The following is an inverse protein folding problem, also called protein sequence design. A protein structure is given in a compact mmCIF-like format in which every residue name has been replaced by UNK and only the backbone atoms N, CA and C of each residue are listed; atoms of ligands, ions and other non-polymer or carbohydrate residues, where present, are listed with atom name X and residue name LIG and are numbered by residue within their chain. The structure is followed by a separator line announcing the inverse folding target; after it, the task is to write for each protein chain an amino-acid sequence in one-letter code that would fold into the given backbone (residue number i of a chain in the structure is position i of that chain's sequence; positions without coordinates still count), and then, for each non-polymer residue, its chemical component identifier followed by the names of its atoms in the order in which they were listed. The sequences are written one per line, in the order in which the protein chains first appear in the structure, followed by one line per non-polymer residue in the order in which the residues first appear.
data_IF_285628417402
#
_entry.id   IF_285628417402
#
_cell.length_a   1.000
_cell.length_b   1.000
_cell.length_c   1.000
_cell.angle_alpha   90.00
_cell.angle_beta   90.00
_cell.angle_gamma   90.00
#
_symmetry.space_group_name_H-M   'P 1'
#
loop_
_entity.id
_entity.type
_entity.pdbx_description
1 polymer ?
#
# COMPACT_ATOMS: atom_id res chain seq x y z
N UNK A 1 -11.80 -47.75 23.90
CA UNK A 1 -11.16 -47.92 22.81
C UNK A 1 -11.90 -46.68 22.21
N UNK A 2 -10.81 -45.70 21.84
CA UNK A 2 -10.72 -44.70 20.96
C UNK A 2 -11.70 -42.92 21.43
N UNK A 3 -10.70 -42.03 21.64
CA UNK A 3 -11.18 -40.97 21.63
C UNK A 3 -11.87 -39.94 20.48
N UNK A 4 -12.98 -39.70 20.11
CA UNK A 4 -12.74 -38.34 18.63
C UNK A 4 -12.64 -37.53 19.14
N UNK A 5 -11.05 -37.03 19.00
CA UNK A 5 -10.64 -35.69 18.77
C UNK A 5 -10.87 -35.36 17.33
N UNK A 6 -12.28 -34.11 17.18
CA UNK A 6 -11.92 -33.76 16.05
C UNK A 6 -11.85 -32.35 16.02
N UNK A 7 -10.58 -32.68 15.49
CA UNK A 7 -9.58 -31.55 15.08
C UNK A 7 -9.51 -30.48 13.99
N UNK A 8 -10.07 -29.26 14.08
CA UNK A 8 -10.90 -28.33 13.28
C UNK A 8 -9.46 -27.96 13.12
N UNK A 9 -8.99 -28.30 11.56
CA UNK A 9 -7.99 -27.71 10.71
C UNK A 9 -8.49 -26.25 10.11
N UNK A 10 -8.51 -25.61 10.74
CA UNK A 10 -8.27 -23.94 9.94
C UNK A 10 -7.03 -23.83 9.66
N UNK A 11 -7.14 -24.79 7.98
CA UNK A 11 -6.43 -23.99 7.25
C UNK A 11 -5.91 -22.57 6.89
N UNK A 12 -4.73 -21.73 7.77
CA UNK A 12 -4.32 -20.70 7.49
C UNK A 12 -3.43 -20.71 6.11
N UNK A 13 -3.49 -20.45 5.05
CA UNK A 13 -3.15 -20.26 4.39
C UNK A 13 -2.08 -19.14 4.42
N UNK A 14 -0.60 -19.41 4.97
CA UNK A 14 0.51 -19.04 5.03
C UNK A 14 1.33 -19.24 3.21
N UNK A 15 0.84 -18.38 2.74
CA UNK A 15 1.45 -17.96 1.69
C UNK A 15 3.26 -17.64 1.95
N UNK A 16 3.94 -18.51 2.27
CA UNK A 16 5.15 -18.88 2.33
C UNK A 16 6.21 -18.48 1.08
N UNK A 17 6.55 -16.81 1.05
CA UNK A 17 7.03 -16.25 0.04
C UNK A 17 8.41 -16.69 -0.08
N UNK A 18 8.62 -18.11 -0.72
CA UNK A 18 10.14 -18.63 -0.85
C UNK A 18 10.34 -18.71 -2.24
N UNK A 19 11.10 -18.58 -2.65
CA UNK A 19 12.00 -18.22 -4.11
C UNK A 19 11.97 -17.47 -5.22
N UNK A 20 12.59 -16.91 -5.66
CA UNK A 20 12.66 -16.13 -6.81
C UNK A 20 12.71 -16.95 -7.85
N UNK A 21 11.68 -17.60 -8.30
CA UNK A 21 10.92 -18.36 -9.81
C UNK A 21 11.02 -16.97 -10.77
N UNK A 22 11.93 -17.55 -12.22
CA UNK A 22 11.54 -16.06 -12.85
C UNK A 22 10.09 -16.30 -13.16
N UNK A 23 9.62 -14.68 -12.39
CA UNK A 23 8.25 -14.26 -12.34
C UNK A 23 7.88 -14.85 -14.01
N UNK A 24 6.84 -15.82 -13.91
CA UNK A 24 6.01 -16.27 -15.89
C UNK A 24 5.01 -14.75 -15.76
N UNK A 25 4.63 -15.03 -16.77
CA UNK A 25 3.65 -14.23 -16.99
C UNK A 25 1.99 -14.39 -16.29
N UNK A 26 2.00 -13.14 -16.09
CA UNK A 26 0.43 -12.99 -15.36
C UNK A 26 -0.32 -13.84 -15.17
N UNK A 27 -0.78 -14.88 -16.66
CA UNK A 27 -1.34 -15.73 -17.57
C UNK A 27 -0.88 -17.14 -16.44
N UNK A 28 0.01 -16.84 -16.37
CA UNK A 28 0.83 -18.41 -15.79
C UNK A 28 0.77 -18.24 -14.23
N UNK A 29 1.22 -16.95 -13.60
CA UNK A 29 1.17 -16.86 -11.97
C UNK A 29 -0.46 -16.94 -11.71
N UNK A 30 -1.20 -16.75 -12.13
CA UNK A 30 -2.62 -16.56 -12.02
C UNK A 30 -3.35 -17.35 -12.28
N UNK A 31 -2.58 -18.48 -13.24
CA UNK A 31 -3.22 -19.86 -14.06
C UNK A 31 -4.64 -18.74 -15.16
N UNK A 32 -4.67 -18.36 -15.79
CA UNK A 32 -5.66 -17.24 -16.31
C UNK A 32 -6.12 -18.02 -17.41
N UNK A 33 -7.69 -18.60 -17.54
CA UNK A 33 -7.87 -19.17 -18.65
C UNK A 33 -9.40 -18.25 -19.48
N UNK A 34 -10.31 -19.16 -20.58
CA UNK A 34 -11.24 -19.03 -20.88
C UNK A 34 -12.30 -18.84 -19.63
N UNK A 35 -12.26 -19.47 -18.56
CA UNK A 35 -13.22 -19.53 -17.83
C UNK A 35 -13.01 -18.50 -16.62
N UNK A 36 -11.77 -17.93 -15.97
CA UNK A 36 -11.19 -16.75 -16.06
C UNK A 36 -11.84 -15.15 -16.76
N UNK A 37 -11.94 -15.45 -18.29
CA UNK A 37 -12.61 -14.37 -19.17
C UNK A 37 -13.87 -14.66 -18.55
N UNK A 38 -14.70 -15.26 -18.41
CA UNK A 38 -15.69 -15.48 -17.92
C UNK A 38 -15.96 -15.06 -16.88
N UNK A 39 -15.10 -15.32 -15.61
CA UNK A 39 -14.95 -14.85 -14.42
C UNK A 39 -14.04 -13.31 -13.96
N UNK A 40 -13.99 -12.46 -15.12
CA UNK A 40 -13.22 -11.37 -15.40
C UNK A 40 -13.57 -10.51 -14.28
N UNK A 41 -14.75 -10.13 -13.30
CA UNK A 41 -14.66 -9.58 -12.03
C UNK A 41 -13.67 -10.03 -11.20
N UNK A 42 -13.74 -11.24 -10.67
CA UNK A 42 -13.22 -12.06 -9.33
C UNK A 42 -10.99 -11.99 -10.08
N UNK A 43 -11.06 -12.25 -11.45
CA UNK A 43 -9.93 -12.69 -12.16
C UNK A 43 -9.31 -11.06 -11.93
N UNK A 44 -9.68 -10.38 -12.32
CA UNK A 44 -8.96 -9.11 -11.89
C UNK A 44 -8.92 -8.47 -10.90
N UNK A 45 -9.92 -8.43 -9.75
CA UNK A 45 -9.85 -8.20 -8.74
C UNK A 45 -8.31 -9.23 -7.79
N UNK A 46 -8.78 -10.22 -8.30
CA UNK A 46 -6.98 -11.01 -7.51
C UNK A 46 -6.02 -10.91 -8.38
N UNK A 47 -6.14 -10.43 -9.28
CA UNK A 47 -4.84 -10.51 -9.87
C UNK A 47 -4.19 -8.84 -9.25
N UNK A 48 -5.18 -8.20 -9.56
CA UNK A 48 -4.73 -6.46 -8.87
C UNK A 48 -4.38 -6.42 -7.53
N UNK A 49 -5.29 -7.18 -6.67
CA UNK A 49 -4.84 -7.41 -5.44
C UNK A 49 -3.25 -8.04 -4.96
N UNK A 50 -3.14 -9.03 -5.74
CA UNK A 50 -2.28 -10.43 -5.68
C UNK A 50 -0.69 -9.26 -6.04
N UNK A 51 -1.18 -8.11 -7.11
CA UNK A 51 0.36 -7.68 -7.64
C UNK A 51 0.57 -6.64 -6.98
N UNK A 52 -0.47 -6.15 -6.08
CA UNK A 52 -0.56 -5.13 -5.38
C UNK A 52 0.27 -5.20 -3.66
N UNK A 53 1.64 -4.59 -3.67
CA UNK A 53 2.43 -4.58 -2.56
C UNK A 53 1.79 -3.81 -1.41
N UNK A 54 0.47 -3.48 -1.35
CA UNK A 54 0.10 -2.44 -0.52
C UNK A 54 -1.81 -2.52 -0.96
N UNK A 55 -2.36 -2.50 -0.14
CA UNK A 55 -4.02 -2.39 -0.10
C UNK A 55 -4.61 -0.88 -0.90
N UNK A 56 -3.89 0.05 -0.22
CA UNK A 56 -4.09 1.51 -0.55
C UNK A 56 -3.69 1.86 -2.03
N UNK A 57 -2.97 0.81 -2.73
CA UNK A 57 -2.67 1.49 -4.20
C UNK A 57 -3.73 1.74 -4.79
N UNK A 58 -5.23 0.83 -4.51
CA UNK A 58 -6.44 0.78 -5.22
C UNK A 58 -7.57 1.41 -4.30
N UNK A 59 -7.20 2.31 -3.26
CA UNK A 59 -7.87 3.44 -2.71
C UNK A 59 -8.80 2.22 -1.44
N UNK A 60 -8.28 0.96 -0.87
CA UNK A 60 -8.97 0.26 0.15
C UNK A 60 -9.83 -0.33 -0.33
N UNK A 61 -10.89 0.48 -1.79
CA UNK A 61 -12.05 -0.17 -2.26
C UNK A 61 -12.27 -0.91 -3.08
N UNK A 62 -13.16 -1.95 -3.84
CA UNK A 62 -13.00 -2.69 -4.76
C UNK A 62 -12.19 -2.60 -5.67
N UNK A 63 -11.24 -2.95 -6.40
CA UNK A 63 -10.40 -2.93 -7.39
C UNK A 63 -10.64 -2.47 -9.01
N UNK A 64 -12.29 -3.25 -9.04
CA UNK A 64 -12.71 -2.37 -10.62
C UNK A 64 -13.80 -1.23 -10.30
N UNK A 65 -13.53 -0.72 -8.70
CA UNK A 65 -14.34 0.77 -9.11
C UNK A 65 -13.45 1.57 -8.57
N UNK A 66 -12.34 1.39 -8.14
CA UNK A 66 -11.04 2.29 -8.39
C UNK A 66 -10.60 2.08 -9.85
N UNK A 67 -10.67 1.28 -10.76
CA UNK A 67 -10.71 1.30 -12.29
C UNK A 67 -10.99 2.20 -12.67
N UNK A 68 -12.52 1.85 -12.39
CA UNK A 68 -13.56 3.21 -13.34
C UNK A 68 -14.00 4.31 -12.68
N UNK A 69 -13.42 4.49 -11.49
CA UNK A 69 -13.57 6.21 -10.95
C UNK A 69 -12.35 6.84 -11.30
N UNK A 70 -11.72 6.44 -11.42
CA UNK A 70 -9.93 6.80 -12.05
C UNK A 70 -10.41 6.99 -13.39
N UNK A 71 -10.95 5.88 -14.36
CA UNK A 71 -10.87 6.44 -15.80
C UNK A 71 -10.22 5.33 -16.37
N UNK A 72 -9.04 4.55 -15.28
CA UNK A 72 -8.30 3.16 -15.92
C UNK A 72 -9.16 2.59 -16.85
N UNK A 73 -10.13 2.19 -16.14
CA UNK A 73 -11.24 1.20 -17.29
C UNK A 73 -12.16 2.08 -17.54
N UNK A 74 -11.93 2.21 -19.15
CA UNK A 74 -12.89 3.10 -19.85
C UNK A 74 -14.86 1.88 -19.95
N UNK A 75 -15.59 2.87 -20.22
CA UNK A 75 -16.94 2.30 -20.64
C UNK A 75 -16.79 1.18 -21.90
N UNK A 76 -16.09 1.38 -22.68
CA UNK A 76 -15.72 0.26 -23.71
C UNK A 76 -15.50 -0.73 -23.18
N UNK A 77 -14.10 -1.04 -22.24
CA UNK A 77 -13.30 -1.51 -21.52
C UNK A 77 -14.38 -2.80 -20.83
N UNK A 78 -15.08 -1.98 -19.79
CA UNK A 78 -16.25 -2.68 -19.03
C UNK A 78 -17.25 -3.38 -19.88
N UNK A 79 -17.91 -2.60 -20.93
CA UNK A 79 -18.99 -3.37 -21.65
C UNK A 79 -18.18 -4.56 -22.14
N UNK A 80 -17.22 -4.61 -22.49
CA UNK A 80 -16.46 -5.83 -23.25
C UNK A 80 -16.37 -6.97 -22.31
N UNK A 81 -15.85 -6.57 -20.97
CA UNK A 81 -15.29 -7.59 -20.20
C UNK A 81 -16.98 -8.01 -19.51
N UNK A 82 -17.83 -6.89 -19.20
CA UNK A 82 -19.25 -7.52 -19.25
C UNK A 82 -20.04 -8.73 -20.23
N UNK A 83 -19.66 -8.44 -21.26
CA UNK A 83 -20.09 -8.87 -22.20
C UNK A 83 -19.59 -10.78 -22.16
N UNK A 84 -18.09 -11.28 -21.69
CA UNK A 84 -17.76 -11.84 -21.44
C UNK A 84 -18.03 -12.68 -20.66
N UNK A 85 -18.78 -12.09 -19.24
CA UNK A 85 -19.19 -12.89 -18.15
C UNK A 85 -20.48 -13.12 -18.71
N UNK A 86 -21.62 -12.73 -19.55
CA UNK A 86 -22.76 -13.32 -20.59
C UNK A 86 -22.45 -14.47 -20.85
N UNK A 87 -21.58 -14.71 -21.46
CA UNK A 87 -21.02 -16.09 -22.77
C UNK A 87 -20.71 -16.84 -21.83
N UNK A 88 -21.12 -18.17 -23.05
CA UNK A 88 -20.84 -19.63 -22.65
C UNK A 88 -19.13 -19.43 -22.81
N UNK A 89 -18.38 -20.94 -22.18
CA UNK A 89 -17.09 -20.75 -21.98
C UNK A 89 -16.47 -20.90 -23.43
N UNK A 90 -17.29 -21.62 -24.05
CA UNK A 90 -17.07 -22.50 -25.23
C UNK A 90 -17.06 -21.39 -26.51
N UNK A 91 -17.70 -20.49 -25.82
CA UNK A 91 -18.04 -19.34 -27.13
C UNK A 91 -16.97 -18.07 -27.05
N UNK A 92 -16.33 -17.88 -26.23
CA UNK A 92 -15.26 -17.05 -25.89
C UNK A 92 -14.13 -17.31 -26.79
N UNK A 93 -13.95 -16.79 -27.89
CA UNK A 93 -12.55 -17.16 -29.20
C UNK A 93 -11.47 -16.38 -28.35
N UNK A 94 -10.48 -16.95 -28.85
CA UNK A 94 -9.10 -16.96 -29.17
C UNK A 94 -8.81 -15.32 -28.83
N UNK A 95 -9.20 -14.88 -30.12
CA UNK A 95 -8.62 -13.18 -29.86
C UNK A 95 -9.74 -12.40 -29.01
N UNK A 96 -10.19 -12.66 -28.26
CA UNK A 96 -11.02 -12.37 -27.28
C UNK A 96 -10.25 -12.49 -25.54
N UNK A 97 -10.00 -14.11 -25.97
CA UNK A 97 -8.91 -13.92 -24.50
C UNK A 97 -7.69 -13.70 -24.28
N UNK A 98 -7.12 -13.13 -25.64
CA UNK A 98 -6.04 -11.99 -25.67
C UNK A 98 -6.51 -11.08 -24.91
N UNK A 99 -7.84 -10.60 -25.64
CA UNK A 99 -8.41 -8.97 -25.39
C UNK A 99 -8.46 -9.15 -23.81
N UNK A 100 -8.72 -10.31 -23.28
CA UNK A 100 -8.78 -9.85 -21.66
C UNK A 100 -7.68 -9.92 -21.32
N UNK A 101 -7.03 -11.04 -20.92
CA UNK A 101 -5.39 -10.84 -20.81
C UNK A 101 -4.65 -9.28 -20.76
N UNK A 102 -4.74 -9.00 -22.07
CA UNK A 102 -4.31 -7.62 -21.95
C UNK A 102 -4.66 -6.73 -21.32
N UNK A 103 -6.10 -6.49 -21.16
CA UNK A 103 -6.79 -5.55 -20.32
C UNK A 103 -6.33 -6.25 -17.94
N UNK A 104 -6.26 -7.37 -17.97
CA UNK A 104 -5.58 -7.79 -17.08
C UNK A 104 -4.19 -7.22 -17.08
N UNK A 105 -3.21 -7.45 -18.08
CA UNK A 105 -1.62 -6.98 -18.08
C UNK A 105 -1.84 -5.55 -17.93
N UNK A 106 -2.95 -4.41 -18.54
CA UNK A 106 -2.63 -3.07 -18.27
C UNK A 106 -2.98 -2.86 -17.41
N UNK A 107 -4.16 -3.15 -16.52
CA UNK A 107 -4.55 -3.13 -15.18
C UNK A 107 -3.42 -2.88 -14.00
N UNK A 108 -2.97 -4.14 -14.57
CA UNK A 108 -1.21 -4.06 -13.57
C UNK A 108 -0.32 -3.60 -13.99
N UNK A 109 0.00 -2.73 -14.90
CA UNK A 109 1.44 -2.08 -15.50
C UNK A 109 1.27 -0.94 -14.71
N UNK A 110 0.45 -0.46 -13.95
CA UNK A 110 0.79 0.84 -13.68
C UNK A 110 0.69 0.60 -11.61
N UNK A 111 0.79 -0.66 -11.14
CA UNK A 111 0.80 -1.09 -9.91
C UNK A 111 1.91 -0.82 -8.92
N UNK A 112 3.09 -1.10 -9.48
CA UNK A 112 4.53 -0.25 -8.84
C UNK A 112 4.75 1.50 -8.82
N UNK A 113 3.64 1.72 -8.17
CA UNK A 113 3.54 3.34 -7.57
C UNK A 113 4.45 3.62 -6.46
N UNK A 114 4.98 4.60 -6.21
CA UNK A 114 5.97 5.32 -5.27
C UNK A 114 4.71 6.18 -4.49
N UNK A 115 5.22 6.73 -3.49
CA UNK A 115 4.02 7.48 -2.60
C UNK A 115 4.70 8.24 -2.03
N UNK A 116 4.64 9.78 -2.61
CA UNK A 116 5.34 10.78 -1.81
C UNK A 116 3.87 11.78 -1.44
N UNK A 117 4.07 12.29 -0.57
CA UNK A 117 3.60 13.71 0.16
C UNK A 117 3.10 14.96 -0.47
N UNK A 118 2.33 15.39 -0.97
CA UNK A 118 2.14 16.67 -1.81
C UNK A 118 1.79 17.86 -0.77
N UNK A 119 1.72 18.72 -0.61
CA UNK A 119 1.35 20.02 0.44
C UNK A 119 0.39 19.93 0.68
N UNK A 120 -0.68 19.12 -0.10
CA UNK A 120 -2.62 19.47 -0.07
C UNK A 120 -2.60 18.16 0.81
N UNK A 121 -1.46 16.94 0.78
CA UNK A 121 -1.88 15.72 1.59
C UNK A 121 -1.78 15.83 3.00
N UNK A 122 -1.29 17.02 4.07
CA UNK A 122 -0.97 17.50 5.04
C UNK A 122 -2.07 18.38 5.38
N UNK A 123 -3.40 17.56 6.23
CA UNK A 123 -4.94 18.06 6.65
C UNK A 123 -4.11 19.40 7.96
N UNK A 124 -3.02 19.03 8.31
CA UNK A 124 -3.23 19.69 10.04
C UNK A 124 -1.00 19.73 9.93
N UNK A 125 -1.25 20.95 9.31
CA UNK A 125 0.47 20.63 9.44
C UNK A 125 1.24 21.19 10.59
N UNK A 126 0.37 21.83 11.39
CA UNK A 126 0.37 22.50 12.60
C UNK A 126 0.15 21.24 13.83
N UNK A 127 -0.89 20.55 13.88
CA UNK A 127 -0.88 20.06 14.66
C UNK A 127 -0.47 18.33 14.30
N UNK A 128 0.25 18.00 13.33
CA UNK A 128 1.34 17.06 12.52
C UNK A 128 2.77 17.29 13.92
N UNK A 129 3.57 18.63 13.43
CA UNK A 129 4.29 18.88 14.25
C UNK A 129 4.60 18.79 15.93
N UNK A 130 3.57 19.44 16.33
CA UNK A 130 3.13 19.19 17.62
C UNK A 130 2.75 18.14 18.14
N UNK A 131 2.41 17.12 17.87
CA UNK A 131 2.16 15.56 18.19
C UNK A 131 3.58 15.01 17.71
N UNK A 132 4.27 15.05 16.33
CA UNK A 132 5.11 14.35 16.39
C UNK A 132 6.69 15.25 18.00
N UNK A 133 6.68 16.18 17.88
CA UNK A 133 7.53 16.46 19.46
C UNK A 133 6.16 15.94 20.57
N UNK A 134 5.60 15.68 21.15
CA UNK A 134 4.89 15.85 21.77
C UNK A 134 5.02 13.70 22.46
N UNK A 135 4.92 13.40 20.99
CA UNK A 135 4.86 11.68 21.21
C UNK A 135 6.27 11.66 21.48
N UNK A 136 7.34 12.05 20.72
CA UNK A 136 8.55 11.38 20.69
C UNK A 136 9.23 11.64 22.69
N UNK A 137 8.66 12.10 23.75
CA UNK A 137 9.15 12.40 24.66
C UNK A 137 8.26 11.31 25.48
N UNK A 138 7.22 10.85 25.26
CA UNK A 138 6.79 9.65 26.07
C UNK A 138 7.79 8.39 25.95
N UNK A 139 7.20 7.35 27.53
CA UNK A 139 8.01 6.86 28.01
C UNK A 139 8.62 5.45 27.23
N UNK A 140 7.47 5.12 26.53
CA UNK A 140 7.70 3.91 25.37
C UNK A 140 8.10 4.33 24.30
N UNK A 141 8.63 3.78 23.42
CA UNK A 141 8.79 4.11 22.09
C UNK A 141 8.11 4.01 21.14
N UNK A 142 7.74 5.30 20.52
CA UNK A 142 7.35 5.52 19.52
C UNK A 142 7.46 5.81 17.96
N UNK A 143 6.62 5.67 17.17
CA UNK A 143 7.07 6.36 15.50
C UNK A 143 8.15 8.03 15.97
N UNK A 144 7.81 8.72 16.87
CA UNK A 144 8.26 9.94 16.60
C UNK A 144 9.74 9.87 17.69
N UNK A 145 9.34 8.79 18.96
CA UNK A 145 10.78 8.53 19.49
C UNK A 145 12.01 8.19 18.20
N UNK A 146 11.56 7.51 17.43
CA UNK A 146 12.57 6.15 16.58
C UNK A 146 12.54 7.52 15.61
N UNK A 147 11.83 8.46 14.77
CA UNK A 147 12.11 9.33 13.95
C UNK A 147 13.29 10.13 14.71
N UNK A 148 13.05 10.67 15.81
CA UNK A 148 14.01 11.44 16.21
C UNK A 148 15.04 11.10 16.43
N UNK A 149 15.27 9.91 16.78
CA UNK A 149 16.91 9.22 17.92
C UNK A 149 17.42 8.48 16.33
N UNK A 150 16.62 7.88 15.25
CA UNK A 150 17.24 7.39 14.65
C UNK A 150 17.47 7.50 12.92
N UNK A 151 15.70 8.37 12.74
CA UNK A 151 15.76 8.61 11.07
C UNK A 151 16.22 10.15 10.97
N UNK A 152 15.65 11.08 12.00
CA UNK A 152 15.86 12.38 11.59
C UNK A 152 17.85 12.69 11.84
N UNK A 153 18.56 13.80 11.39
CA UNK A 153 19.42 14.18 11.93
C UNK A 153 19.26 15.07 12.61
N UNK A 154 19.89 15.82 13.77
CA UNK A 154 20.00 16.68 15.20
C UNK A 154 19.54 17.93 14.35
N UNK A 155 19.49 18.62 13.29
CA UNK A 155 19.12 19.52 12.64
C UNK A 155 17.92 19.84 11.83
N UNK A 156 17.78 18.32 11.35
CA UNK A 156 16.31 17.92 10.91
C UNK A 156 15.19 18.12 12.13
N UNK A 157 15.69 17.32 13.09
CA UNK A 157 14.86 17.66 14.10
C UNK A 157 14.57 18.89 15.14
N UNK A 158 15.50 19.70 15.44
CA UNK A 158 15.51 21.12 15.41
C UNK A 158 14.60 21.60 14.69
N UNK A 159 14.25 21.49 13.14
CA UNK A 159 13.61 22.01 12.68
C UNK A 159 12.43 21.61 12.93
N UNK A 160 11.92 20.45 13.36
CA UNK A 160 10.87 19.97 13.46
C UNK A 160 10.22 20.78 14.91
N UNK A 161 11.18 20.90 15.70
CA UNK A 161 11.11 21.26 17.13
C UNK A 161 10.61 22.87 17.05
N UNK A 162 11.07 23.69 15.87
CA UNK A 162 11.21 25.13 15.72
C UNK A 162 9.82 25.02 14.94
N UNK A 163 9.50 24.70 13.69
CA UNK A 163 7.72 24.67 13.80
C UNK A 163 6.74 24.38 14.92
N UNK A 164 6.66 23.01 15.43
CA UNK A 164 6.34 22.62 16.92
C UNK A 164 5.91 24.05 17.55
N UNK A 165 6.57 25.25 17.43
CA UNK A 165 6.95 25.94 18.93
C UNK A 165 5.74 27.67 17.70
N UNK A 166 6.10 27.47 16.67
CA UNK A 166 5.05 28.39 16.06
C UNK A 166 3.39 28.35 16.84
N UNK A 167 3.06 29.49 16.03
CA UNK A 167 1.81 29.52 16.23
C UNK A 167 0.72 28.84 14.80
N UNK A 168 1.42 28.90 13.82
CA UNK A 168 0.38 28.38 12.64
C UNK A 168 2.03 28.13 12.10
N UNK A 169 1.71 27.23 10.55
CA UNK A 169 2.53 27.19 9.47
C UNK A 169 2.09 27.75 8.59
N UNK A 170 2.83 28.25 7.74
CA UNK A 170 2.93 28.93 6.55
C UNK A 170 2.57 28.18 5.12
N UNK A 171 2.64 28.28 3.97
CA UNK A 171 2.94 27.63 2.48
C UNK A 171 3.94 27.26 2.62
N UNK A 172 4.80 28.33 3.21
CA UNK A 172 6.58 27.75 3.01
C UNK A 172 7.07 26.80 3.98
N UNK A 173 6.77 26.95 5.27
CA UNK A 173 6.74 26.23 6.51
C UNK A 173 6.38 24.68 6.12
N UNK A 174 4.85 24.67 5.53
CA UNK A 174 4.09 23.29 4.89
C UNK A 174 5.19 22.73 3.90
N UNK A 175 5.53 23.49 2.86
CA UNK A 175 6.44 22.83 1.87
C UNK A 175 7.97 22.37 2.43
N UNK A 176 8.29 22.61 3.39
CA UNK A 176 9.78 22.36 3.75
C UNK A 176 9.29 21.20 4.73
N UNK A 177 8.22 21.25 5.63
CA UNK A 177 7.80 19.85 6.58
C UNK A 177 7.66 18.93 5.41
N UNK A 178 6.76 19.37 4.73
CA UNK A 178 6.93 17.91 3.78
C UNK A 178 7.93 17.42 2.82
N UNK A 179 8.90 18.09 1.85
CA UNK A 179 10.00 17.96 1.64
C UNK A 179 11.19 17.02 3.12
N UNK A 180 11.31 17.62 4.54
CA UNK A 180 11.59 16.83 5.12
C UNK A 180 10.74 15.58 5.46
N UNK A 181 9.81 15.32 5.50
CA UNK A 181 8.71 13.91 5.72
C UNK A 181 9.31 13.03 4.46
N UNK A 182 9.02 13.61 3.13
CA UNK A 182 9.09 12.97 2.17
C UNK A 182 10.78 12.38 2.15
N UNK A 183 12.12 13.25 3.04
CA UNK A 183 13.38 12.62 3.12
C UNK A 183 13.60 11.59 3.93
N UNK A 184 12.46 11.86 5.05
CA UNK A 184 12.72 10.45 5.81
C UNK A 184 12.44 9.14 5.42
N UNK A 185 10.98 9.35 4.67
CA UNK A 185 10.38 7.89 3.77
C UNK A 185 11.23 6.97 3.33
N UNK A 186 12.10 8.08 2.66
CA UNK A 186 13.64 7.57 1.95
C UNK A 186 14.80 6.58 2.60
N UNK A 187 14.47 6.61 3.99
CA UNK A 187 15.90 5.90 4.93
C UNK A 187 15.55 4.84 4.78
N UNK A 188 16.41 3.99 4.95
CA UNK A 188 16.38 2.64 5.11
C UNK A 188 15.84 2.04 6.78
N UNK A 189 16.01 3.14 7.69
CA UNK A 189 16.23 2.86 8.93
C UNK A 189 15.16 3.36 9.35
N UNK A 190 13.27 4.56 8.38
CA UNK A 190 12.73 4.84 8.74
C UNK A 190 11.76 3.91 9.31
N UNK A 191 11.55 3.11 8.83
CA UNK A 191 10.65 2.03 9.63
C UNK A 191 10.97 1.09 11.10
N UNK A 192 10.56 1.17 12.43
CA UNK A 192 10.66 0.19 13.14
C UNK A 192 9.69 -0.50 13.47
N UNK A 193 9.47 -1.66 13.24
CA UNK A 193 8.29 -2.73 13.38
C UNK A 193 7.85 -2.57 14.82
N UNK A 194 8.53 -2.73 15.87
CA UNK A 194 8.63 -2.22 17.32
C UNK A 194 7.78 -0.90 17.73
N UNK A 195 8.29 0.14 17.04
CA UNK A 195 8.05 1.46 17.59
C UNK A 195 6.21 2.02 17.04
N UNK A 196 6.00 0.74 15.75
CA UNK A 196 4.74 0.96 14.87
C UNK A 196 3.81 0.08 15.80
N UNK A 197 4.19 -1.19 16.06
CA UNK A 197 3.12 -2.05 16.72
C UNK A 197 2.78 -1.61 18.46
N UNK A 198 3.59 -0.63 18.75
CA UNK A 198 3.49 0.41 20.53
C UNK A 198 2.52 1.07 19.74
N UNK A 199 2.22 1.58 18.45
CA UNK A 199 1.18 3.16 18.33
C UNK A 199 0.09 2.31 17.58
N UNK A 200 0.13 1.16 16.92
CA UNK A 200 -1.52 0.52 16.60
C UNK A 200 -1.06 -1.26 16.22
N UNK A 201 -1.76 -2.07 16.97
CA UNK A 201 -1.75 -2.90 16.75
C UNK A 201 -2.67 -3.69 15.57
N UNK A 202 -2.92 -3.74 14.06
CA UNK A 202 -4.02 -4.02 13.18
C UNK A 202 -3.19 -4.98 12.02
N UNK A 203 -4.56 -5.09 11.41
CA UNK A 203 -3.87 -6.01 10.02
C UNK A 203 -3.05 -5.06 9.09
N UNK A 204 -3.46 -3.88 9.03
CA UNK A 204 -2.32 -2.90 8.17
C UNK A 204 -0.95 -3.03 8.60
N UNK A 205 -0.97 -3.02 10.08
CA UNK A 205 0.44 -2.59 10.56
C UNK A 205 1.27 -4.29 10.53
N UNK A 206 0.26 -5.17 10.41
CA UNK A 206 0.97 -7.05 10.48
C UNK A 206 1.61 -7.20 8.97
N UNK A 207 0.48 -6.39 7.75
CA UNK A 207 0.80 -6.40 6.65
C UNK A 207 2.08 -5.98 6.43
N UNK A 208 2.55 -4.47 6.89
CA UNK A 208 3.54 -3.47 6.68
C UNK A 208 5.18 -4.22 7.50
N UNK A 209 5.02 -4.94 8.24
CA UNK A 209 5.77 -5.74 9.28
C UNK A 209 6.16 -6.86 8.90
N UNK A 210 5.60 -7.72 7.63
CA UNK A 210 5.38 -8.70 6.74
C UNK A 210 6.55 -8.62 5.99
N UNK A 211 5.46 -7.77 4.98
CA UNK A 211 6.56 -6.91 3.64
C UNK A 211 8.12 -6.19 4.17
N UNK A 212 8.16 -5.67 5.46
CA UNK A 212 9.43 -5.65 6.04
C UNK A 212 10.50 -6.33 6.24
N UNK A 213 10.12 -7.43 6.41
CA UNK A 213 10.93 -8.36 6.94
C UNK A 213 11.68 -9.41 5.82
N UNK A 214 10.69 -9.09 4.85
CA UNK A 214 11.61 -9.96 3.54
C UNK A 214 12.82 -9.08 2.80
N UNK A 215 14.01 -10.31 2.89
CA UNK A 215 15.42 -9.92 2.46
C UNK A 215 14.95 -9.20 0.64
N UNK A 216 16.20 -8.28 0.59
CA UNK A 216 16.15 -7.68 -0.77
C UNK A 216 15.31 -7.05 -1.13
N UNK A 217 14.22 -6.15 -0.52
CA UNK A 217 13.18 -5.84 -0.64
C UNK A 217 14.05 -4.28 -1.95
N UNK A 218 13.18 -3.99 -3.25
CA UNK A 218 13.47 -2.98 -3.70
C UNK A 218 12.97 -1.65 -3.45
N UNK A 219 13.86 -0.28 -4.23
CA UNK A 219 13.52 0.97 -3.88
C UNK A 219 12.03 1.26 -3.79
N UNK A 220 11.27 0.56 -4.63
CA UNK A 220 9.60 1.33 -4.35
C UNK A 220 9.16 0.39 -4.11
N UNK A 221 9.46 -0.71 -2.94
CA UNK A 221 9.14 -1.58 -1.65
C UNK A 221 9.37 -1.00 -0.58
N UNK A 222 10.34 -0.31 -0.45
CA UNK A 222 10.95 0.04 0.71
C UNK A 222 10.36 1.35 0.84
N UNK A 223 10.01 2.43 -0.11
CA UNK A 223 9.60 3.57 -0.16
C UNK A 223 7.94 3.72 0.31
N UNK A 224 7.36 2.33 -0.36
CA UNK A 224 6.22 2.19 -0.10
C UNK A 224 5.65 1.81 1.15
N UNK A 225 6.79 0.71 1.99
CA UNK A 225 6.38 0.86 3.61
C UNK A 225 6.48 2.01 4.24
N UNK A 226 7.59 2.36 3.71
CA UNK A 226 7.71 3.75 4.78
C UNK A 226 6.37 4.66 4.28
N UNK A 227 5.99 4.65 3.27
CA UNK A 227 5.28 5.92 3.37
C UNK A 227 3.42 5.47 4.09
N UNK A 228 3.34 4.38 3.60
CA UNK A 228 2.13 3.27 4.70
C UNK A 228 2.66 3.74 6.19
N UNK A 229 4.10 3.26 6.33
CA UNK A 229 4.31 3.55 7.89
C UNK A 229 3.91 5.10 8.40
N UNK A 230 4.77 5.61 7.63
CA UNK A 230 4.01 7.70 8.16
C UNK A 230 3.09 7.94 7.81
N UNK A 231 1.88 7.38 7.25
CA UNK A 231 0.50 7.37 7.15
C UNK A 231 -0.24 7.03 9.08
N UNK A 232 0.22 5.58 8.92
CA UNK A 232 0.36 4.73 10.28
C UNK A 232 0.50 5.58 11.54
N UNK A 233 2.06 6.31 11.36
CA UNK A 233 2.11 7.09 12.27
C UNK A 233 1.15 8.27 12.90
N UNK A 234 0.72 8.81 11.94
CA UNK A 234 -0.09 10.09 11.88
C UNK A 234 -1.61 10.41 11.38
N UNK A 235 -2.24 9.19 11.27
CA UNK A 235 -3.63 8.74 10.22
C UNK A 235 -4.48 10.56 10.42
N UNK A 236 -4.79 10.61 11.08
CA UNK A 236 -5.25 12.08 11.19
C UNK A 236 -5.24 13.30 10.63
N UNK A 237 -3.32 13.33 10.76
CA UNK A 237 -2.99 14.48 9.97
C UNK A 237 -2.55 14.83 8.46
N UNK A 238 -2.96 13.38 7.76
CA UNK A 238 -2.89 12.87 6.55
C UNK A 238 -3.83 12.93 5.66
N UNK A 239 -3.73 13.09 4.22
CA UNK A 239 -4.99 12.39 3.30
C UNK A 239 -4.51 11.04 3.25
N UNK A 240 -5.42 10.09 2.70
CA UNK A 240 -5.36 8.76 2.57
C UNK A 240 -4.13 8.66 1.62
N UNK A 241 -3.57 7.77 1.71
CA UNK A 241 -2.38 7.03 0.67
C UNK A 241 -2.70 7.07 -0.80
N UNK A 242 -3.51 6.86 -0.77
CA UNK A 242 -3.92 7.00 -2.41
C UNK A 242 -4.14 8.08 -3.33
N UNK A 243 -4.32 9.52 -2.40
CA UNK A 243 -4.25 10.84 -2.46
C UNK A 243 -3.16 11.21 -2.20
N UNK A 244 -2.21 10.71 -2.39
CA UNK A 244 -0.33 11.28 -2.53
C UNK A 244 -0.34 11.04 -3.97
N UNK A 245 1.06 11.10 -4.26
CA UNK A 245 1.43 11.43 -6.02
C UNK A 245 2.35 10.45 -5.94
N UNK A 246 2.41 10.44 -7.36
CA UNK A 246 2.96 8.66 -7.86
C UNK A 246 3.94 8.85 -8.53
#
# INVERSE_FOLDING_TARGET
MKKLILSMLIAVFFISCSSAEKAGSLEQKYNITKQSAKEWDKTIINVVVGEALIEDWYGEENPILYLRKTGKMSEKDFNFLTSLGDKNVNDITDDEFERFVDLVKKYNKKMPRKFFLENENIKDPKGLVEAMVRESYLRMDTPSSHIKEVVATPEEWEEIVAFSKQTDLNEKDVKKLRKLLNSFIKRDEFYSTETWYNREVSARTIKIAGINARENKTAIEKNNVNAKALYLAYPEYFSKLEKWDD
#
